data_IF_487995812736
#
_entry.id   IF_487995812736
#
_cell.length_a   1.000
_cell.length_b   1.000
_cell.length_c   1.000
_cell.angle_alpha   90.00
_cell.angle_beta   90.00
_cell.angle_gamma   90.00
#
_symmetry.space_group_name_H-M   'P 1'
#
loop_
_entity.id
_entity.type
_entity.pdbx_description
1 polymer ?
#
# COMPACT_ATOMS: atom_id res chain seq x y z
N UNK A 1 34.94 -44.11 -11.00
CA UNK A 1 33.84 -43.91 -10.53
C UNK A 1 33.83 -43.32 -9.51
N UNK A 2 34.17 -41.77 -9.31
CA UNK A 2 34.53 -40.82 -8.18
C UNK A 2 33.68 -39.49 -8.89
N UNK A 3 33.44 -39.59 -10.26
CA UNK A 3 32.73 -38.39 -10.55
C UNK A 3 31.43 -38.39 -10.00
N UNK A 4 30.57 -39.00 -9.51
CA UNK A 4 28.79 -39.10 -9.06
C UNK A 4 28.95 -38.47 -7.88
N UNK A 5 30.40 -38.78 -7.32
CA UNK A 5 30.42 -38.12 -5.57
C UNK A 5 31.05 -36.73 -5.74
N UNK A 6 31.57 -36.19 -7.09
CA UNK A 6 31.83 -34.66 -7.16
C UNK A 6 30.39 -33.59 -7.46
N UNK A 7 29.51 -34.31 -8.08
CA UNK A 7 28.39 -33.87 -8.72
C UNK A 7 27.33 -33.93 -7.37
N UNK A 8 26.87 -34.88 -6.67
CA UNK A 8 26.27 -34.94 -5.80
C UNK A 8 27.21 -33.78 -4.27
N UNK A 9 28.43 -33.87 -4.33
CA UNK A 9 28.81 -33.00 -3.14
C UNK A 9 29.07 -31.48 -3.72
N UNK A 10 28.93 -31.28 -5.36
CA UNK A 10 27.89 -29.95 -5.86
C UNK A 10 26.95 -29.62 -5.08
N UNK A 11 26.00 -30.34 -5.53
CA UNK A 11 24.57 -30.65 -5.23
C UNK A 11 24.05 -29.78 -3.98
N UNK A 12 24.84 -31.15 -2.75
CA UNK A 12 24.92 -30.72 -1.37
C UNK A 12 25.74 -29.45 -0.85
N UNK A 13 26.32 -28.74 -1.93
CA UNK A 13 26.85 -26.95 -1.57
C UNK A 13 26.11 -26.42 -1.92
N UNK A 14 25.54 -26.69 -3.30
CA UNK A 14 24.55 -25.75 -3.54
C UNK A 14 23.42 -25.32 -2.90
N UNK A 15 22.85 -26.79 -2.45
CA UNK A 15 21.79 -26.93 -1.31
C UNK A 15 21.84 -25.76 0.06
N UNK A 16 23.36 -25.97 0.61
CA UNK A 16 23.38 -25.56 1.61
C UNK A 16 23.80 -24.27 1.25
N UNK A 17 24.17 -23.49 0.30
CA UNK A 17 24.03 -22.35 -0.05
C UNK A 17 22.66 -21.58 -0.45
N UNK A 18 22.08 -21.60 -0.95
CA UNK A 18 20.68 -21.78 -1.14
C UNK A 18 19.79 -21.39 0.35
N UNK A 19 20.10 -22.52 1.40
CA UNK A 19 19.41 -22.26 2.80
C UNK A 19 19.96 -21.19 3.35
N UNK A 20 21.44 -21.42 3.31
CA UNK A 20 21.77 -20.31 4.06
C UNK A 20 21.66 -18.72 3.55
N UNK A 21 21.43 -18.31 2.15
CA UNK A 21 20.77 -17.59 1.50
C UNK A 21 19.45 -16.68 1.73
N UNK A 22 18.51 -17.90 2.35
CA UNK A 22 17.46 -17.72 2.47
C UNK A 22 17.03 -17.49 4.29
N UNK A 23 17.76 -18.08 5.04
CA UNK A 23 18.42 -17.93 6.48
C UNK A 23 18.59 -16.28 6.72
N UNK A 24 19.34 -16.02 5.49
CA UNK A 24 20.36 -14.79 5.93
C UNK A 24 19.20 -13.55 5.58
N UNK A 25 18.39 -14.04 4.54
CA UNK A 25 16.84 -13.07 3.98
C UNK A 25 15.91 -12.84 5.15
N UNK A 26 16.00 -14.15 5.86
CA UNK A 26 15.24 -14.07 7.17
C UNK A 26 15.28 -13.18 8.49
N UNK A 27 16.56 -13.47 8.68
CA UNK A 27 17.36 -13.18 9.74
C UNK A 27 17.15 -10.90 9.48
N UNK A 28 17.53 -10.81 8.17
CA UNK A 28 17.31 -9.15 7.49
C UNK A 28 16.02 -8.54 7.33
N UNK A 29 15.23 -9.63 8.03
CA UNK A 29 13.82 -9.14 7.94
C UNK A 29 13.34 -8.38 9.41
N UNK A 30 13.59 -7.32 9.98
CA UNK A 30 12.81 -6.42 10.59
C UNK A 30 11.46 -6.88 11.01
N UNK A 31 11.50 -7.48 12.02
CA UNK A 31 10.41 -7.95 12.75
C UNK A 31 9.37 -6.27 13.36
N UNK A 32 8.42 -5.58 12.41
CA UNK A 32 7.80 -4.90 12.36
C UNK A 32 7.24 -4.97 13.36
N UNK A 33 6.56 -3.96 14.90
CA UNK A 33 6.08 -4.52 15.73
C UNK A 33 4.36 -4.04 15.08
N UNK A 34 4.10 -3.32 14.32
CA UNK A 34 3.21 -3.21 13.46
C UNK A 34 2.54 -3.34 12.26
N UNK A 35 1.93 -4.05 11.52
CA UNK A 35 1.87 -4.02 10.43
C UNK A 35 0.71 -2.68 10.30
N UNK A 36 -0.07 -2.25 10.70
CA UNK A 36 -0.62 -1.40 10.90
C UNK A 36 -0.69 -0.38 12.22
N UNK A 37 -0.37 0.54 12.19
CA UNK A 37 -0.47 0.76 13.73
C UNK A 37 -1.53 1.41 14.27
N UNK A 38 -2.13 1.02 15.61
CA UNK A 38 -3.40 1.26 15.84
C UNK A 38 -4.38 2.43 16.02
N UNK A 39 -3.35 3.56 15.63
CA UNK A 39 -4.08 5.02 15.22
C UNK A 39 -5.21 5.17 14.17
N UNK A 40 -3.94 4.05 13.08
CA UNK A 40 -4.60 3.82 12.10
C UNK A 40 -6.06 3.00 11.71
N UNK A 41 -6.18 2.03 12.76
CA UNK A 41 -7.59 1.26 12.79
C UNK A 41 -8.97 2.05 12.78
N UNK A 42 -8.62 2.91 13.53
CA UNK A 42 -9.91 4.22 13.45
C UNK A 42 -9.82 4.99 12.20
N UNK A 43 -9.46 5.03 11.24
CA UNK A 43 -9.18 5.98 10.05
C UNK A 43 -10.38 5.98 9.18
N UNK A 44 -11.32 4.34 9.01
CA UNK A 44 -12.82 3.95 8.43
C UNK A 44 -13.70 5.38 9.39
N UNK A 45 -12.99 5.46 10.39
CA UNK A 45 -14.46 6.83 11.43
C UNK A 45 -14.42 7.95 11.69
N UNK A 46 -12.57 8.21 11.65
CA UNK A 46 -12.39 8.90 12.41
C UNK A 46 -11.46 9.77 10.96
N UNK A 47 -10.74 9.44 10.31
CA UNK A 47 -9.88 9.46 9.25
C UNK A 47 -10.34 11.48 8.40
N UNK A 48 -9.42 11.66 8.58
CA UNK A 48 -9.43 13.21 8.35
C UNK A 48 -10.49 13.38 6.86
N UNK A 49 -10.39 12.46 5.62
CA UNK A 49 -11.24 12.52 4.38
C UNK A 49 -12.27 11.67 4.97
N UNK A 50 -12.60 11.13 5.87
CA UNK A 50 -14.15 10.71 6.22
C UNK A 50 -15.06 11.82 6.53
N UNK A 51 -14.30 12.57 7.68
CA UNK A 51 -14.90 13.58 8.54
C UNK A 51 -15.07 15.12 7.75
N UNK A 52 -14.16 15.22 6.70
CA UNK A 52 -14.10 16.58 5.67
C UNK A 52 -14.44 16.21 4.88
N UNK A 53 -14.49 15.61 3.75
CA UNK A 53 -14.90 15.37 2.18
C UNK A 53 -16.23 15.99 1.99
N UNK A 54 -17.12 15.47 2.47
CA UNK A 54 -18.48 15.17 2.21
C UNK A 54 -18.71 16.60 2.73
N UNK A 55 -18.03 17.55 3.70
CA UNK A 55 -18.54 18.53 4.74
C UNK A 55 -18.10 19.36 3.84
N UNK A 56 -16.80 19.14 2.72
CA UNK A 56 -16.38 20.08 2.26
C UNK A 56 -17.06 20.29 0.56
N UNK A 57 -17.55 18.94 0.38
CA UNK A 57 -18.42 19.16 -0.85
C UNK A 57 -19.62 19.99 -0.78
N UNK A 58 -20.19 20.08 0.23
CA UNK A 58 -21.62 21.04 0.52
C UNK A 58 -21.08 22.43 0.27
N UNK A 59 -19.37 22.61 -0.30
CA UNK A 59 -19.21 24.33 0.39
C UNK A 59 -18.43 24.22 -0.72
N UNK A 60 -18.85 24.58 -1.91
CA UNK A 60 -18.30 24.78 -3.33
C UNK A 60 -16.82 25.77 -3.24
N UNK A 61 -17.10 26.94 -2.69
CA UNK A 61 -15.86 27.48 -2.64
C UNK A 61 -14.55 27.23 -1.43
N UNK A 62 -15.05 26.50 -0.54
CA UNK A 62 -14.44 25.53 0.84
C UNK A 62 -13.55 24.43 -0.13
N UNK A 63 -14.15 24.23 -1.01
CA UNK A 63 -13.76 23.01 -1.57
C UNK A 63 -12.60 23.45 -2.94
N UNK A 64 -12.99 24.43 -2.94
CA UNK A 64 -12.01 25.36 -4.28
C UNK A 64 -10.72 25.83 -3.38
N UNK A 65 -10.88 26.21 -2.57
CA UNK A 65 -9.81 26.54 -1.27
C UNK A 65 -9.05 25.52 -1.29
N UNK A 66 -9.30 24.19 -0.67
CA UNK A 66 -8.94 23.67 0.03
C UNK A 66 -8.38 22.34 -1.20
N UNK A 67 -8.70 22.31 -2.35
CA UNK A 67 -8.33 21.71 -3.55
C UNK A 67 -7.59 22.48 -4.85
N UNK A 68 -7.96 23.51 -4.43
CA UNK A 68 -7.63 24.03 -5.35
C UNK A 68 -7.69 23.96 -7.09
N UNK A 69 -9.62 23.30 -7.06
CA UNK A 69 -10.15 22.85 -8.20
C UNK A 69 -11.52 22.41 -7.55
N UNK A 70 -12.44 22.43 -8.87
CA UNK A 70 -13.79 22.39 -8.50
C UNK A 70 -14.06 21.24 -8.05
N UNK A 71 -15.49 21.19 -7.83
CA UNK A 71 -15.78 19.62 -7.13
C UNK A 71 -16.21 19.33 -8.69
N UNK A 72 -16.18 19.47 -9.67
CA UNK A 72 -16.27 18.92 -11.26
C UNK A 72 -15.24 18.59 -11.67
N UNK A 73 -14.34 19.53 -11.81
CA UNK A 73 -12.81 18.66 -12.03
C UNK A 73 -12.53 17.71 -11.08
N UNK A 74 -12.89 17.65 -10.01
CA UNK A 74 -12.33 16.42 -8.91
C UNK A 74 -12.63 15.32 -9.42
N UNK A 75 -14.23 15.33 -9.79
CA UNK A 75 -14.87 14.39 -9.53
C UNK A 75 -14.13 13.98 -11.85
N UNK A 76 -13.90 14.75 -12.43
CA UNK A 76 -13.47 14.52 -13.98
C UNK A 76 -12.46 13.17 -13.53
N UNK A 77 -11.45 14.23 -12.63
CA UNK A 77 -10.13 13.74 -12.35
C UNK A 77 -10.08 12.11 -11.95
N UNK A 78 -11.40 11.90 -10.80
CA UNK A 78 -10.90 10.83 -10.35
C UNK A 78 -12.22 9.46 -11.45
N UNK A 79 -12.65 10.30 -11.93
CA UNK A 79 -13.26 9.30 -13.66
C UNK A 79 -11.82 8.60 -14.15
N UNK A 80 -11.43 9.58 -14.35
CA UNK A 80 -9.73 9.18 -15.63
C UNK A 80 -8.77 8.64 -14.81
N UNK A 81 -8.78 8.67 -13.75
CA UNK A 81 -7.71 8.19 -12.97
C UNK A 81 -7.61 6.95 -12.09
N UNK A 82 -8.97 7.07 -11.46
CA UNK A 82 -9.58 6.37 -10.21
C UNK A 82 -9.20 4.71 -10.81
N UNK A 83 -9.33 4.64 -11.80
CA UNK A 83 -8.66 3.03 -12.24
C UNK A 83 -7.66 2.48 -11.95
N UNK A 84 -6.52 3.42 -12.22
CA UNK A 84 -5.47 3.17 -11.84
C UNK A 84 -5.06 3.72 -9.70
N UNK A 85 -5.92 4.44 -9.62
CA UNK A 85 -5.27 4.39 -8.22
C UNK A 85 -6.34 3.56 -7.47
N UNK A 86 -7.52 2.45 -7.86
CA UNK A 86 -7.96 1.71 -7.37
C UNK A 86 -6.69 0.40 -6.88
N UNK A 87 -6.99 -0.08 -5.77
CA UNK A 87 -6.27 -1.57 -5.33
C UNK A 87 -7.19 -2.36 -4.99
N UNK A 88 -6.91 -3.78 -5.79
CA UNK A 88 -7.62 -5.18 -5.25
C UNK A 88 -7.92 -5.04 -4.32
N UNK A 89 -9.33 -5.15 -3.55
CA UNK A 89 -9.41 -5.58 -1.96
C UNK A 89 -8.60 -7.60 -1.89
N UNK A 90 -8.30 -7.28 -0.70
CA UNK A 90 -8.00 -8.69 -0.48
C UNK A 90 -8.55 -8.81 0.91
N UNK A 91 -8.31 -10.23 1.25
CA UNK A 91 -8.70 -10.12 3.07
C UNK A 91 -7.86 -9.81 3.66
N UNK A 92 -6.19 -9.01 3.51
CA UNK A 92 -5.65 -8.38 4.63
C UNK A 92 -5.85 -7.55 5.05
N UNK A 93 -6.07 -6.82 3.98
CA UNK A 93 -6.68 -5.57 4.65
C UNK A 93 -7.67 -4.37 3.67
N UNK A 94 -8.36 -3.42 3.77
CA UNK A 94 -8.83 -2.41 3.63
C UNK A 94 -8.31 -1.85 2.57
N UNK A 95 -8.18 -1.57 1.11
CA UNK A 95 -7.40 -0.34 0.56
C UNK A 95 -8.07 1.22 0.65
N UNK A 96 -7.08 1.49 0.84
CA UNK A 96 -7.63 3.59 0.67
C UNK A 96 -7.92 3.82 -0.46
N UNK A 97 -9.31 3.91 -0.24
CA UNK A 97 -10.28 4.37 -1.88
C UNK A 97 -9.72 5.70 -2.96
N UNK A 98 -9.76 5.58 -3.78
CA UNK A 98 -9.42 6.78 -4.79
C UNK A 98 -9.06 8.47 -4.94
N UNK A 99 -10.47 7.96 -4.29
CA UNK A 99 -10.76 10.01 -3.81
C UNK A 99 -9.98 10.05 -2.66
N UNK A 100 -10.12 9.54 -1.62
CA UNK A 100 -8.94 9.46 -0.20
C UNK A 100 -7.92 10.11 -0.40
N UNK A 101 -7.16 8.70 -1.41
CA UNK A 101 -5.97 8.69 -2.01
C UNK A 101 -5.37 9.95 -2.82
N UNK A 102 -6.31 10.40 -3.69
CA UNK A 102 -6.54 12.16 -4.16
C UNK A 102 -6.27 13.15 -3.40
N UNK A 103 -7.39 12.94 -2.16
CA UNK A 103 -7.55 14.14 -1.43
C UNK A 103 -6.58 14.13 -0.69
N UNK A 104 -5.44 13.07 -0.16
CA UNK A 104 -3.96 13.17 0.32
C UNK A 104 -2.90 13.86 -0.73
N UNK A 105 -2.95 13.52 -2.02
CA UNK A 105 -2.44 14.43 -2.85
C UNK A 105 -2.37 15.73 -3.40
N UNK A 106 -3.85 15.97 -3.22
CA UNK A 106 -3.75 17.54 -3.70
C UNK A 106 -3.69 18.77 -2.47
N UNK A 107 -3.80 18.11 -1.77
CA UNK A 107 -3.74 18.89 0.09
C UNK A 107 -2.71 19.88 -0.40
#
# INVERSE_FOLDING_TARGET
MEILNDIEAACVIFALYEEHELKKKEKNKVKRRHWVHPLNLKRPENGQFQVTFMTLRSYPEEFFKYYRMSITSFDELISLIGPKLSKQQTGLRVPISPEERLTVTLR
#
